data_IF_597565965077
#
_entry.id   IF_597565965077
#
_cell.length_a   1.000
_cell.length_b   1.000
_cell.length_c   1.000
_cell.angle_alpha   90.00
_cell.angle_beta   90.00
_cell.angle_gamma   90.00
#
_symmetry.space_group_name_H-M   'P 1'
#
loop_
_entity.id
_entity.type
_entity.pdbx_description
1 polymer ?
#
# COMPACT_ATOMS: atom_id res chain seq x y z
N UNK A 1 -63.60 11.44 -16.43
CA UNK A 1 -62.38 11.28 -17.43
C UNK A 1 -61.16 11.30 -16.83
N UNK A 2 -60.84 12.37 -15.69
CA UNK A 2 -59.57 12.94 -15.04
C UNK A 2 -58.59 11.60 -14.12
N UNK A 3 -59.66 11.09 -13.69
CA UNK A 3 -59.47 10.29 -12.56
C UNK A 3 -58.91 8.88 -13.04
N UNK A 4 -59.24 8.77 -14.27
CA UNK A 4 -59.09 7.73 -14.91
C UNK A 4 -57.43 7.53 -15.35
N UNK A 5 -57.55 8.65 -16.48
CA UNK A 5 -56.35 9.02 -16.74
C UNK A 5 -55.32 9.34 -16.16
N UNK A 6 -55.45 9.79 -14.53
CA UNK A 6 -54.53 9.55 -13.54
C UNK A 6 -53.89 7.80 -12.74
N UNK A 7 -55.04 7.55 -12.92
CA UNK A 7 -54.97 5.50 -12.34
C UNK A 7 -53.97 4.98 -13.34
N UNK A 8 -54.43 5.19 -15.07
CA UNK A 8 -53.44 4.84 -16.13
C UNK A 8 -52.00 5.32 -15.81
N UNK A 9 -51.83 6.16 -15.69
CA UNK A 9 -50.56 7.13 -15.55
C UNK A 9 -49.70 6.42 -14.70
N UNK A 10 -50.39 6.81 -12.94
CA UNK A 10 -49.73 6.08 -11.93
C UNK A 10 -49.39 4.62 -12.19
N UNK A 11 -50.52 3.81 -12.46
CA UNK A 11 -49.68 2.49 -13.29
C UNK A 11 -48.34 2.76 -13.66
N UNK A 12 -48.25 3.18 -14.71
CA UNK A 12 -47.62 3.09 -15.74
C UNK A 12 -45.99 3.29 -14.92
N UNK A 13 -46.38 4.29 -14.15
CA UNK A 13 -45.00 4.38 -13.36
C UNK A 13 -44.75 3.73 -12.60
N UNK A 14 -45.58 3.00 -12.15
CA UNK A 14 -44.98 1.69 -11.51
C UNK A 14 -44.65 0.42 -11.85
N UNK A 15 -45.52 -0.02 -13.15
CA UNK A 15 -44.17 -0.54 -14.02
C UNK A 15 -43.29 -0.06 -14.48
N UNK A 16 -42.48 0.94 -15.07
CA UNK A 16 -41.40 1.38 -14.90
C UNK A 16 -40.43 1.21 -14.16
N UNK A 17 -41.07 1.71 -12.84
CA UNK A 17 -39.73 1.49 -11.39
C UNK A 17 -39.57 -0.12 -11.23
N UNK A 18 -40.58 -0.91 -11.40
CA UNK A 18 -40.61 -2.19 -11.17
C UNK A 18 -38.85 -2.83 -12.50
N UNK A 19 -39.42 -2.56 -13.22
CA UNK A 19 -38.59 -2.58 -14.86
C UNK A 19 -36.81 -2.10 -14.22
N UNK A 20 -37.30 -0.86 -13.76
CA UNK A 20 -35.67 0.03 -13.50
C UNK A 20 -35.05 -0.73 -12.07
N UNK A 21 -35.83 -1.27 -11.45
CA UNK A 21 -35.58 -1.65 -10.41
C UNK A 21 -33.78 -3.18 -10.89
N UNK A 22 -34.96 -3.81 -11.67
CA UNK A 22 -34.36 -5.35 -12.22
C UNK A 22 -33.10 -4.86 -12.55
N UNK A 23 -33.35 -3.93 -13.93
CA UNK A 23 -31.97 -3.28 -14.43
C UNK A 23 -31.15 -3.26 -13.33
N UNK A 24 -31.43 -2.12 -12.00
CA UNK A 24 -30.37 -1.75 -11.35
C UNK A 24 -29.49 -2.99 -10.37
N UNK A 25 -30.29 -3.87 -10.33
CA UNK A 25 -30.16 -4.92 -9.64
C UNK A 25 -29.21 -6.31 -10.36
N UNK A 26 -29.06 -5.83 -12.10
CA UNK A 26 -28.32 -6.71 -12.91
C UNK A 26 -27.03 -6.37 -12.91
N UNK A 27 -27.27 -4.85 -13.08
CA UNK A 27 -25.75 -3.88 -12.89
C UNK A 27 -25.26 -4.05 -11.49
N UNK A 28 -25.93 -4.42 -10.79
CA UNK A 28 -25.21 -4.18 -9.12
C UNK A 28 -24.18 -5.51 -9.25
N UNK A 29 -25.17 -6.36 -9.19
CA UNK A 29 -24.73 -7.96 -9.40
C UNK A 29 -23.39 -8.30 -10.24
N UNK A 30 -23.11 -7.86 -11.28
CA UNK A 30 -22.30 -7.55 -12.16
C UNK A 30 -20.88 -6.85 -11.93
N UNK A 31 -21.68 -5.81 -11.38
CA UNK A 31 -20.33 -4.98 -10.51
C UNK A 31 -19.62 -5.87 -9.32
N UNK A 32 -20.42 -6.00 -8.49
CA UNK A 32 -19.97 -7.48 -7.36
C UNK A 32 -19.60 -8.17 -7.66
N UNK A 33 -19.68 -8.95 -8.68
CA UNK A 33 -18.78 -10.15 -9.48
C UNK A 33 -17.81 -9.41 -9.81
N UNK A 34 -17.96 -8.51 -10.78
CA UNK A 34 -16.63 -8.29 -11.60
C UNK A 34 -15.10 -7.85 -10.27
N UNK A 35 -15.71 -7.11 -9.32
CA UNK A 35 -14.85 -6.80 -8.59
C UNK A 35 -14.76 -7.86 -6.76
N UNK A 36 -15.27 -9.11 -7.36
CA UNK A 36 -14.61 -10.01 -6.39
C UNK A 36 -13.47 -11.12 -6.89
N UNK A 37 -14.18 -10.88 -8.62
CA UNK A 37 -13.33 -11.71 -9.29
C UNK A 37 -11.80 -11.05 -9.09
N UNK A 38 -11.75 -9.52 -9.74
CA UNK A 38 -10.35 -9.10 -9.59
C UNK A 38 -10.02 -8.99 -8.28
N UNK A 39 -10.61 -9.11 -7.15
CA UNK A 39 -10.15 -9.51 -6.06
C UNK A 39 -9.36 -10.78 -5.62
N UNK A 40 -10.32 -11.82 -6.14
CA UNK A 40 -9.53 -13.12 -6.14
C UNK A 40 -7.84 -13.31 -6.92
N UNK A 41 -7.96 -12.67 -8.13
CA UNK A 41 -7.26 -12.71 -9.34
C UNK A 41 -5.88 -11.88 -8.18
N UNK A 42 -6.15 -10.64 -7.79
CA UNK A 42 -5.11 -10.24 -6.84
C UNK A 42 -4.47 -10.97 -5.74
N UNK A 43 -5.53 -11.59 -5.23
CA UNK A 43 -4.97 -12.66 -4.16
C UNK A 43 -4.39 -13.49 -4.25
N UNK A 44 -4.46 -14.60 -5.85
CA UNK A 44 -3.98 -15.73 -6.13
C UNK A 44 -2.67 -15.11 -6.69
N UNK A 45 -2.68 -13.88 -7.51
CA UNK A 45 -0.95 -13.14 -8.06
C UNK A 45 -0.41 -12.43 -7.38
N UNK A 46 -1.02 -11.00 -7.45
CA UNK A 46 -0.27 -9.70 -6.50
C UNK A 46 -1.71 -9.04 -6.39
N UNK A 47 -1.32 -8.75 -5.14
CA UNK A 47 -2.48 -7.61 -4.48
C UNK A 47 -1.63 -6.45 -4.89
N UNK A 48 -2.15 -5.15 -5.18
CA UNK A 48 -1.79 -3.82 -4.96
C UNK A 48 -0.93 -3.43 -3.75
N UNK A 49 0.37 -2.84 -4.63
CA UNK A 49 1.40 -2.35 -4.05
C UNK A 49 1.85 -1.34 -3.83
N UNK A 50 2.02 -0.92 -2.58
CA UNK A 50 2.66 0.34 -2.17
C UNK A 50 4.21 0.90 -1.88
N UNK A 51 4.85 1.38 -2.17
CA UNK A 51 5.98 1.30 -2.26
C UNK A 51 6.48 2.23 -1.34
N UNK A 52 7.15 2.33 -0.28
CA UNK A 52 8.17 3.37 0.16
C UNK A 52 9.03 4.14 -0.18
N UNK A 53 9.79 5.11 -0.46
CA UNK A 53 11.14 5.62 -0.01
C UNK A 53 12.28 4.46 0.31
N UNK A 54 13.43 4.20 0.01
CA UNK A 54 14.24 3.81 0.98
C UNK A 54 14.66 4.43 2.06
N UNK A 55 14.99 3.40 3.07
CA UNK A 55 15.30 4.67 4.20
C UNK A 55 16.62 3.89 5.64
N UNK A 56 17.45 4.64 6.05
CA UNK A 56 18.56 3.45 6.77
C UNK A 56 17.92 3.30 8.12
N UNK A 57 18.16 2.11 8.55
CA UNK A 57 17.79 1.80 10.06
C UNK A 57 19.01 1.01 10.35
N UNK A 58 19.50 1.73 11.38
CA UNK A 58 21.01 1.73 12.24
C UNK A 58 20.56 1.57 14.23
N UNK A 59 21.20 0.52 14.53
CA UNK A 59 20.72 -0.33 15.95
C UNK A 59 21.83 1.20 17.36
N UNK A 60 20.57 1.44 17.95
CA UNK A 60 21.03 2.02 19.47
C UNK A 60 20.72 1.22 20.25
N UNK A 61 22.11 1.21 21.33
CA UNK A 61 21.72 0.54 22.43
C UNK A 61 21.71 2.00 23.55
N UNK A 62 20.63 1.91 24.21
CA UNK A 62 20.21 3.08 25.05
C UNK A 62 20.28 1.67 26.56
N UNK A 63 21.38 2.32 28.02
CA UNK A 63 21.42 2.10 28.96
C UNK A 63 20.11 3.32 30.16
N UNK A 64 19.15 2.26 30.81
CA UNK A 64 18.71 2.81 31.71
C UNK A 64 18.25 2.06 33.20
N UNK A 65 18.26 2.99 34.05
CA UNK A 65 18.07 2.20 35.20
C UNK A 65 16.82 1.11 35.20
N UNK A 66 16.26 -0.07 35.52
CA UNK A 66 15.38 -1.27 35.39
C UNK A 66 14.60 -0.75 36.02
N UNK A 67 13.11 -1.29 35.29
CA UNK A 67 12.16 -0.39 35.73
C UNK A 67 11.61 -1.40 37.40
N UNK A 68 12.10 -2.69 37.34
CA UNK A 68 12.14 -3.54 38.12
C UNK A 68 13.27 -3.44 39.43
N UNK A 69 14.27 -2.82 39.03
CA UNK A 69 15.45 -2.50 40.20
C UNK A 69 15.85 -1.74 39.51
N UNK A 70 15.75 -0.46 40.45
CA UNK A 70 16.56 1.09 39.81
C UNK A 70 17.66 1.09 39.99
N UNK A 71 18.61 -0.10 40.98
CA UNK A 71 19.90 0.07 41.24
C UNK A 71 20.59 -1.36 40.29
N UNK A 72 19.64 -1.36 39.13
CA UNK A 72 20.61 -2.16 38.25
C UNK A 72 20.37 -1.45 36.99
N UNK A 73 21.14 -1.61 36.02
CA UNK A 73 21.64 -0.97 35.08
C UNK A 73 20.94 -1.74 33.97
N UNK A 74 20.00 -1.42 32.74
CA UNK A 74 19.72 -2.78 32.00
C UNK A 74 19.79 -1.88 30.67
N UNK A 75 20.25 -2.86 29.13
CA UNK A 75 20.26 -2.01 28.13
C UNK A 75 19.23 -2.69 27.35
N UNK A 76 18.49 -1.64 26.48
CA UNK A 76 17.75 -1.47 25.02
C UNK A 76 18.69 -1.35 23.85
N UNK A 77 17.85 -2.45 22.91
CA UNK A 77 18.34 -2.39 21.66
C UNK A 77 17.25 -1.61 20.83
N UNK A 78 17.22 -0.68 20.43
CA UNK A 78 16.56 0.03 19.49
C UNK A 78 16.93 0.50 18.54
N UNK A 79 15.80 0.85 17.48
CA UNK A 79 16.10 1.28 15.86
C UNK A 79 15.84 2.92 15.95
N UNK A 80 17.36 3.51 15.07
CA UNK A 80 17.00 4.98 14.77
C UNK A 80 16.70 4.51 13.07
N UNK A 81 15.77 5.37 12.64
CA UNK A 81 15.44 5.35 10.94
C UNK A 81 15.73 7.13 10.54
N UNK A 82 16.22 6.72 9.83
CA UNK A 82 16.87 7.95 9.29
C UNK A 82 16.44 7.65 7.38
N UNK A 83 15.51 8.76 7.49
CA UNK A 83 14.73 8.98 6.00
C UNK A 83 15.49 9.91 5.16
N UNK A 84 15.72 9.85 3.98
CA UNK A 84 15.81 11.17 3.41
C UNK A 84 15.26 12.03 3.12
N UNK A 85 16.00 13.43 3.17
CA UNK A 85 15.41 14.85 3.32
C UNK A 85 14.44 14.85 2.10
N UNK A 86 15.46 14.72 0.65
CA UNK A 86 14.45 14.66 -0.36
C UNK A 86 14.53 13.33 -1.61
N UNK A 87 13.67 13.04 -1.93
CA UNK A 87 13.33 11.82 -2.97
C UNK A 87 12.70 12.16 -4.02
N UNK A 88 13.79 11.90 -5.34
CA UNK A 88 13.27 12.00 -6.88
C UNK A 88 12.69 10.89 -6.95
N UNK A 89 11.60 10.67 -7.54
CA UNK A 89 11.03 9.05 -8.00
C UNK A 89 10.96 8.86 -9.87
N UNK A 90 11.43 8.34 -10.42
CA UNK A 90 11.31 8.04 -12.02
C UNK A 90 10.35 7.00 -12.37
N UNK A 91 9.51 6.83 -12.85
CA UNK A 91 8.59 5.83 -13.32
C UNK A 91 8.30 5.74 -14.52
N UNK A 92 8.24 4.52 -15.37
CA UNK A 92 7.87 4.27 -16.51
C UNK A 92 6.91 2.92 -16.32
N UNK A 93 5.49 3.11 -16.53
CA UNK A 93 4.54 2.66 -15.81
C UNK A 93 3.74 2.17 -17.57
N UNK A 94 3.84 1.03 -17.66
CA UNK A 94 3.27 -0.15 -18.93
C UNK A 94 1.81 -0.81 -18.47
N UNK A 95 0.49 -0.20 -19.31
CA UNK A 95 -0.84 -1.02 -18.54
C UNK A 95 -0.81 -2.32 -19.27
N UNK A 96 -0.91 -3.16 -18.87
CA UNK A 96 -1.16 -4.46 -19.47
C UNK A 96 -2.42 -5.13 -18.81
N UNK A 97 -3.26 -5.35 -19.86
CA UNK A 97 -4.68 -5.89 -19.48
C UNK A 97 -4.70 -7.33 -19.48
N UNK A 98 -3.87 -8.27 -20.15
CA UNK A 98 -4.49 -9.91 -20.46
C UNK A 98 -3.13 -10.61 -19.48
N UNK A 99 -2.56 -10.10 -18.87
CA UNK A 99 -1.25 -10.71 -17.98
C UNK A 99 -2.07 -11.57 -16.50
N UNK A 100 -2.89 -10.55 -15.96
CA UNK A 100 -4.05 -12.11 -15.03
C UNK A 100 -5.36 -11.56 -15.78
N UNK A 101 -6.03 -12.60 -15.81
CA UNK A 101 -7.51 -12.62 -16.51
C UNK A 101 -7.79 -13.93 -15.94
N UNK A 102 -9.07 -14.46 -15.72
CA UNK A 102 -10.07 -15.66 -15.18
C UNK A 102 -11.55 -15.41 -16.18
N UNK A 103 -11.40 -16.19 -16.97
CA UNK A 103 -12.70 -16.21 -17.89
C UNK A 103 -12.82 -15.05 -18.69
N UNK A 104 -13.75 -14.29 -18.77
CA UNK A 104 -13.95 -13.58 -19.38
C UNK A 104 -13.27 -12.11 -18.66
N UNK A 105 -13.24 -12.10 -17.52
CA UNK A 105 -12.90 -11.33 -16.35
C UNK A 105 -11.20 -10.51 -16.78
N UNK A 106 -10.78 -9.29 -16.95
CA UNK A 106 -9.61 -9.24 -16.71
C UNK A 106 -9.27 -7.88 -15.93
N UNK A 107 -8.15 -8.38 -15.31
CA UNK A 107 -7.42 -7.44 -14.41
C UNK A 107 -6.88 -6.93 -15.04
N UNK A 108 -7.23 -5.12 -14.68
CA UNK A 108 -6.16 -3.91 -14.92
C UNK A 108 -4.81 -4.24 -14.28
N UNK A 109 -3.42 -4.84 -14.57
CA UNK A 109 -2.19 -4.47 -14.18
C UNK A 109 -1.23 -3.61 -14.71
N UNK A 110 -0.05 -3.04 -13.99
CA UNK A 110 0.80 -2.45 -14.40
C UNK A 110 1.68 -2.85 -13.82
N UNK A 111 2.67 -2.80 -14.95
CA UNK A 111 4.10 -2.87 -15.22
C UNK A 111 5.15 -1.63 -14.50
N UNK A 112 5.78 -1.45 -13.88
CA UNK A 112 6.79 -0.29 -13.75
C UNK A 112 7.97 -0.57 -13.66
N UNK A 113 8.91 0.20 -14.24
CA UNK A 113 10.65 0.51 -13.57
C UNK A 113 10.60 1.74 -13.36
N UNK A 114 10.94 2.01 -11.90
CA UNK A 114 10.68 2.30 -11.10
C UNK A 114 12.45 2.99 -10.29
N UNK A 115 12.78 3.76 -10.76
CA UNK A 115 14.35 4.41 -9.68
C UNK A 115 14.25 5.68 -9.06
N UNK A 116 14.44 5.68 -7.71
CA UNK A 116 14.28 6.07 -6.93
C UNK A 116 15.68 6.84 -6.22
N UNK A 117 16.03 8.00 -6.43
CA UNK A 117 17.08 8.68 -5.65
C UNK A 117 16.59 9.57 -4.41
N UNK A 118 17.24 9.31 -3.67
CA UNK A 118 16.98 9.49 -2.11
C UNK A 118 18.12 10.54 -1.36
N UNK A 119 18.58 11.72 -1.17
CA UNK A 119 19.06 12.60 -0.08
C UNK A 119 19.27 12.16 0.78
N UNK A 120 20.20 11.79 1.57
CA UNK A 120 19.93 11.93 3.38
C UNK A 120 21.56 12.72 3.85
N UNK A 121 20.70 13.99 4.64
CA UNK A 121 21.72 14.29 5.57
C UNK A 121 21.54 13.91 7.14
N UNK A 122 23.04 13.40 7.49
CA UNK A 122 23.08 13.10 8.53
C UNK A 122 23.22 14.62 9.81
N UNK A 123 22.48 15.03 10.29
CA UNK A 123 22.46 16.31 11.39
C UNK A 123 23.46 15.38 12.62
N UNK A 124 24.51 16.34 13.37
CA UNK A 124 25.23 16.03 14.66
C UNK A 124 24.15 16.13 15.53
N UNK A 125 23.12 16.29 15.46
CA UNK A 125 21.92 15.81 16.63
C UNK A 125 22.17 14.23 16.79
N UNK A 126 22.06 13.58 15.43
CA UNK A 126 22.15 12.45 14.95
C UNK A 126 23.43 11.61 15.51
N UNK A 127 24.06 12.53 15.08
CA UNK A 127 25.66 12.17 15.93
C UNK A 127 26.36 12.14 17.38
N UNK A 128 25.63 12.76 17.68
CA UNK A 128 26.25 13.69 19.82
C UNK A 128 24.49 12.15 19.99
N UNK A 129 24.91 11.28 20.13
CA UNK A 129 24.40 10.54 21.14
C UNK A 129 25.06 10.53 22.80
N UNK A 130 23.77 11.38 23.06
CA UNK A 130 23.75 11.13 24.36
C UNK A 130 24.22 9.95 24.94
N UNK A 131 24.99 10.38 26.45
CA UNK A 131 26.36 9.58 26.90
C UNK A 131 25.83 8.11 27.56
N UNK A 132 24.47 8.06 27.19
CA UNK A 132 23.48 6.82 27.90
C UNK A 132 23.39 6.04 26.71
N UNK A 133 23.49 6.45 25.57
CA UNK A 133 23.27 5.87 23.92
C UNK A 133 24.66 5.79 23.20
N UNK A 134 24.38 4.29 22.60
CA UNK A 134 25.81 4.09 21.61
C UNK A 134 25.19 3.67 20.30
N UNK A 135 25.64 4.25 18.95
CA UNK A 135 24.61 4.45 17.80
C UNK A 135 26.40 3.05 17.12
N UNK A 136 25.54 1.76 16.48
CA UNK A 136 26.20 1.04 15.96
C UNK A 136 26.10 1.38 14.23
N UNK A 137 26.92 2.27 13.71
CA UNK A 137 26.88 2.32 12.33
C UNK A 137 27.50 1.62 11.82
N UNK A 138 28.40 0.16 12.19
CA UNK A 138 28.99 -0.94 11.50
C UNK A 138 28.13 -1.74 11.18
N UNK A 139 26.43 -1.46 11.65
CA UNK A 139 25.30 -2.57 11.60
C UNK A 139 24.36 -1.63 11.23
N UNK A 140 24.52 -0.30 10.22
CA UNK A 140 23.69 0.52 9.52
C UNK A 140 23.39 -0.35 8.50
N UNK A 141 21.83 -0.87 8.13
CA UNK A 141 21.23 -1.46 6.65
C UNK A 141 20.68 -0.66 6.20
N UNK A 142 20.55 -0.09 4.65
CA UNK A 142 19.48 0.35 4.09
C UNK A 142 18.29 -0.69 3.66
N UNK A 143 17.09 -0.29 3.86
CA UNK A 143 15.83 -1.18 3.61
C UNK A 143 15.11 -0.38 2.59
N UNK A 144 14.18 -1.24 2.02
CA UNK A 144 12.62 -0.72 0.77
C UNK A 144 11.71 -1.11 1.48
N UNK A 145 10.62 -0.81 1.47
CA UNK A 145 9.33 -1.30 1.72
C UNK A 145 8.41 -1.27 0.33
N UNK A 146 7.89 -2.43 0.51
CA UNK A 146 6.84 -3.21 -0.62
C UNK A 146 5.61 -4.09 0.06
N UNK A 147 4.70 -3.94 -0.23
CA UNK A 147 3.57 -4.17 0.64
C UNK A 147 3.24 -5.46 -0.23
N UNK A 148 3.18 -6.18 -1.43
CA UNK A 148 3.66 -7.17 -1.59
C UNK A 148 5.08 -7.91 -2.70
N UNK A 149 5.70 -8.71 -1.72
CA UNK A 149 7.32 -9.07 -3.04
C UNK A 149 6.85 -9.62 -4.22
N UNK A 150 5.46 -10.61 -4.19
CA UNK A 150 5.42 -11.19 -5.60
C UNK A 150 5.63 -10.48 -6.52
N UNK A 151 5.04 -9.37 -6.63
CA UNK A 151 5.04 -8.38 -7.89
C UNK A 151 6.40 -8.05 -8.16
N UNK A 152 7.27 -8.35 -7.56
CA UNK A 152 8.67 -7.49 -8.06
C UNK A 152 9.48 -8.76 -8.98
N UNK A 153 9.44 -8.12 -10.10
CA UNK A 153 9.82 -8.56 -11.07
C UNK A 153 11.47 -9.50 -11.28
N UNK A 154 12.15 -8.83 -10.44
CA UNK A 154 13.61 -8.86 -10.32
C UNK A 154 13.89 -8.16 -8.92
N UNK A 155 15.40 -8.52 -7.98
CA UNK A 155 15.61 -8.24 -7.01
C UNK A 155 15.93 -6.82 -7.05
N UNK A 156 15.87 -5.75 -6.47
CA UNK A 156 15.81 -3.99 -6.41
C UNK A 156 17.65 -4.22 -6.09
N UNK A 157 18.12 -3.15 -7.25
CA UNK A 157 19.51 -3.43 -6.92
C UNK A 157 19.41 -1.61 -6.31
N UNK A 158 20.66 -1.73 -5.78
CA UNK A 158 21.06 -0.65 -4.82
C UNK A 158 22.71 -0.11 -5.20
N UNK A 159 22.27 1.46 -6.04
CA UNK A 159 23.67 1.62 -6.64
C UNK A 159 24.13 3.11 -5.91
#
# INVERSE_FOLDING_TARGET
>A
MLKSKIMMIGGLIVAFLIVFMFIRGTIYERQANYQQVVKDIARNNVNPQTVMTPFIVVPVNKTRQCKQDPQKICTYQTQLLITPQQSQWDNQVKVDNNSFKRGIYRAMSYRNSLAIEGRFSINDTLLDADTTQSIDWSKATMRFYVSDLRGLSSQPMLT
#
